data_IF_652273220457
#
_entry.id   IF_652273220457
#
_cell.length_a   1.000
_cell.length_b   1.000
_cell.length_c   1.000
_cell.angle_alpha   90.00
_cell.angle_beta   90.00
_cell.angle_gamma   90.00
#
_symmetry.space_group_name_H-M   'P 1'
#
loop_
_entity.id
_entity.type
_entity.pdbx_description
1 polymer ?
#
# COMPACT_ATOMS: atom_id res chain seq x y z
N UNK A 1 -0.03 4.60 -11.84
CA UNK A 1 -0.11 4.29 -10.45
C UNK A 1 0.11 5.59 -9.37
N UNK A 2 -0.96 5.51 -8.55
CA UNK A 2 -1.06 5.94 -7.37
C UNK A 2 -0.52 5.86 -6.04
N UNK A 3 0.34 6.38 -5.10
CA UNK A 3 0.37 6.11 -3.74
C UNK A 3 0.12 7.57 -3.44
N UNK A 4 -0.16 6.47 -2.14
CA UNK A 4 -1.55 7.54 -1.13
C UNK A 4 -0.52 7.19 0.33
N UNK A 5 0.41 7.84 0.90
CA UNK A 5 0.75 7.90 2.52
C UNK A 5 -0.34 8.68 2.90
N UNK A 6 -0.93 7.74 3.69
CA UNK A 6 -1.98 8.06 4.97
C UNK A 6 -1.29 7.69 6.48
N UNK A 7 -1.46 8.99 7.15
CA UNK A 7 -2.01 8.97 8.83
C UNK A 7 -3.39 8.43 9.41
N UNK A 8 -2.64 7.14 9.82
CA UNK A 8 -3.76 6.32 10.51
C UNK A 8 -3.96 6.38 12.21
N UNK A 9 -4.79 7.04 12.70
CA UNK A 9 -4.83 6.86 14.45
C UNK A 9 -5.61 5.64 14.69
N UNK A 10 -4.95 5.15 15.33
CA UNK A 10 -5.39 3.58 15.85
C UNK A 10 -6.04 3.86 17.14
N UNK A 11 -7.13 3.24 17.05
CA UNK A 11 -8.26 3.61 18.28
C UNK A 11 -8.01 3.15 19.57
N UNK A 12 -6.77 2.51 19.91
CA UNK A 12 -6.24 1.87 20.73
C UNK A 12 -5.12 2.17 21.61
N UNK A 13 -4.09 3.02 21.32
CA UNK A 13 -3.08 3.87 21.78
C UNK A 13 -2.76 5.14 21.83
N UNK A 14 -4.07 6.36 20.71
CA UNK A 14 -3.73 7.58 20.23
C UNK A 14 -2.58 7.78 19.69
N UNK A 15 -1.76 6.81 18.87
CA UNK A 15 -0.63 6.42 18.29
C UNK A 15 -1.16 7.10 16.91
N UNK A 16 -0.15 7.90 16.41
CA UNK A 16 -0.13 8.37 14.79
C UNK A 16 0.91 7.18 13.93
N UNK A 17 0.10 6.45 12.99
CA UNK A 17 0.79 5.44 12.78
C UNK A 17 1.08 5.75 10.95
N UNK A 18 2.03 6.08 10.05
CA UNK A 18 2.45 6.45 8.45
C UNK A 18 2.04 5.11 8.34
N UNK A 19 1.04 5.03 6.64
CA UNK A 19 1.24 3.89 6.09
C UNK A 19 0.95 4.20 4.79
N UNK A 20 2.13 3.50 3.80
CA UNK A 20 2.08 3.75 2.39
C UNK A 20 0.95 2.63 1.39
N UNK A 21 0.51 3.10 1.01
CA UNK A 21 -0.82 2.45 0.29
C UNK A 21 -0.69 2.66 -1.75
N UNK A 22 0.24 1.52 -2.48
CA UNK A 22 0.09 1.45 -3.73
C UNK A 22 -1.06 0.79 -4.33
N UNK A 23 -1.22 1.70 -5.26
CA UNK A 23 -2.70 1.28 -5.95
C UNK A 23 -2.45 1.50 -7.43
N UNK A 24 -3.12 0.06 -7.99
CA UNK A 24 -2.56 -0.13 -9.13
C UNK A 24 -3.49 0.66 -10.31
N UNK A 25 -3.35 1.10 -10.95
CA UNK A 25 -4.32 1.74 -12.10
C UNK A 25 -4.80 0.75 -13.09
N UNK A 26 -6.46 0.51 -12.45
CA UNK A 26 -6.84 -0.47 -13.51
C UNK A 26 -8.22 0.20 -14.21
N UNK A 27 -8.27 -0.19 -15.48
CA UNK A 27 -9.81 0.68 -16.31
C UNK A 27 -11.00 0.45 -15.44
N UNK A 28 -10.80 -1.02 -15.17
CA UNK A 28 -12.11 -1.59 -14.22
C UNK A 28 -12.37 -0.96 -13.11
N UNK A 29 -11.05 -0.23 -12.73
CA UNK A 29 -11.97 0.91 -11.03
C UNK A 29 -12.99 1.95 -11.73
N UNK A 30 -12.58 2.36 -12.74
CA UNK A 30 -13.84 3.55 -13.87
C UNK A 30 -15.13 2.85 -13.94
N UNK A 31 -15.30 1.69 -13.96
CA UNK A 31 -16.48 0.95 -14.17
C UNK A 31 -17.52 1.02 -12.87
N UNK A 32 -18.60 1.03 -12.85
CA UNK A 32 -19.79 0.49 -12.09
C UNK A 32 -19.81 -0.76 -11.04
N UNK A 33 -18.74 -1.47 -12.11
CA UNK A 33 -18.46 -3.33 -11.15
C UNK A 33 -17.31 -3.25 -10.90
N UNK A 34 -16.57 -2.50 -10.10
CA UNK A 34 -15.65 -2.58 -9.01
C UNK A 34 -15.29 -4.09 -8.88
N UNK A 35 -14.71 -4.65 -9.32
CA UNK A 35 -13.83 -6.09 -8.49
C UNK A 35 -12.68 -5.67 -7.86
N UNK A 36 -12.76 -6.53 -6.31
CA UNK A 36 -11.88 -6.46 -5.41
C UNK A 36 -10.82 -6.88 -5.95
N UNK A 37 -9.94 -6.09 -5.53
CA UNK A 37 -8.51 -6.22 -5.68
C UNK A 37 -7.52 -6.61 -5.12
N UNK A 38 -6.70 -8.08 -4.96
CA UNK A 38 -6.36 -8.75 -4.40
C UNK A 38 -5.06 -7.76 -3.49
N UNK A 39 -5.57 -8.12 -2.00
CA UNK A 39 -4.20 -6.82 -1.51
C UNK A 39 -3.04 -7.64 -0.68
N UNK A 40 -1.91 -7.20 -0.38
CA UNK A 40 -0.71 -7.56 -0.28
C UNK A 40 -0.59 -6.70 0.79
N UNK A 41 -0.89 -7.47 2.59
CA UNK A 41 0.21 -6.10 3.55
C UNK A 41 1.41 -6.61 3.76
N UNK A 42 2.70 -5.61 3.54
CA UNK A 42 3.54 -5.60 3.54
C UNK A 42 4.47 -4.81 5.19
N UNK A 43 4.94 -6.15 6.12
CA UNK A 43 5.11 -5.94 7.07
C UNK A 43 7.10 -4.93 6.82
N UNK A 44 7.36 -4.16 7.18
CA UNK A 44 8.80 -3.79 7.25
C UNK A 44 9.41 -4.35 8.48
N UNK A 45 11.22 -4.43 8.37
CA UNK A 45 12.07 -4.79 9.43
C UNK A 45 12.12 -3.74 10.45
N UNK A 46 12.21 -3.80 11.83
CA UNK A 46 11.94 -3.24 13.04
C UNK A 46 12.93 -1.65 12.52
N UNK A 47 13.54 -1.29 11.97
CA UNK A 47 14.85 -0.48 11.54
C UNK A 47 14.41 0.22 10.50
N UNK A 48 13.40 -0.05 9.83
CA UNK A 48 12.81 0.38 8.69
C UNK A 48 11.35 1.25 8.90
N UNK A 49 11.16 1.87 7.50
CA UNK A 49 9.94 2.35 7.81
C UNK A 49 9.07 2.00 6.56
N UNK A 50 7.70 2.70 6.47
CA UNK A 50 6.59 2.34 5.55
C UNK A 50 6.63 3.00 4.45
N UNK A 51 8.25 3.32 3.78
CA UNK A 51 8.56 4.21 2.82
C UNK A 51 9.69 2.42 2.45
N UNK A 52 10.16 2.32 2.92
CA UNK A 52 11.67 1.49 2.87
C UNK A 52 11.25 0.46 1.60
N UNK A 53 10.56 -0.40 1.68
CA UNK A 53 10.42 -1.29 0.51
C UNK A 53 9.81 -0.26 -0.82
N UNK A 54 9.50 0.70 -0.68
CA UNK A 54 9.21 1.71 -2.24
C UNK A 54 10.39 2.45 -2.91
N UNK A 55 11.37 2.52 -1.82
CA UNK A 55 12.85 3.57 -1.89
C UNK A 55 13.93 2.51 -2.06
N UNK A 56 13.76 0.96 -1.47
CA UNK A 56 15.23 0.71 -2.07
C UNK A 56 14.79 -0.96 -2.58
N UNK A 57 13.31 -1.17 -2.68
CA UNK A 57 13.05 -2.33 -4.00
C UNK A 57 12.27 -1.95 -5.01
N UNK A 58 12.27 -2.82 -6.09
CA UNK A 58 11.11 -2.69 -7.61
C UNK A 58 9.70 -3.28 -6.69
N UNK A 59 9.11 -3.32 -5.55
CA UNK A 59 7.88 -3.79 -5.24
C UNK A 59 6.63 -2.97 -5.87
N UNK A 60 6.69 -1.73 -6.63
CA UNK A 60 6.04 -1.11 -7.32
C UNK A 60 5.46 -2.04 -9.00
N UNK A 61 6.73 -2.15 -9.26
CA UNK A 61 6.59 -3.18 -10.55
C UNK A 61 5.93 -4.17 -10.62
N UNK A 62 6.22 -4.99 -9.59
CA UNK A 62 6.08 -6.37 -9.32
C UNK A 62 4.51 -6.43 -9.34
N UNK A 63 3.77 -5.43 -8.62
CA UNK A 63 2.08 -5.12 -7.99
C UNK A 63 1.47 -4.96 -8.91
N UNK A 64 2.44 -3.91 -10.34
CA UNK A 64 1.50 -3.48 -10.95
C UNK A 64 1.60 -4.92 -11.93
N UNK A 65 2.02 -5.47 -12.05
CA UNK A 65 2.03 -6.89 -13.21
C UNK A 65 1.62 -7.67 -12.67
N UNK A 66 1.24 -7.94 -11.37
CA UNK A 66 0.11 -9.08 -10.68
C UNK A 66 -1.15 -8.12 -10.38
N UNK A 67 -1.46 -6.71 -10.55
CA UNK A 67 -2.66 -6.53 -10.17
C UNK A 67 -2.88 -6.10 -8.68
N UNK A 68 -1.84 -6.53 -8.03
CA UNK A 68 -1.85 -6.51 -6.60
C UNK A 68 -2.06 -4.72 -5.51
N UNK A 69 -2.70 -4.57 -4.77
CA UNK A 69 -3.05 -3.58 -3.99
C UNK A 69 -1.57 -3.76 -2.77
N UNK A 70 -0.84 -2.71 -3.06
CA UNK A 70 0.05 -3.14 -1.82
C UNK A 70 -0.09 -2.15 -0.53
N UNK A 71 -0.32 -2.57 0.60
CA UNK A 71 -0.05 -1.94 2.00
C UNK A 71 0.95 -2.19 2.99
N UNK A 72 1.84 -1.08 3.28
CA UNK A 72 2.85 -1.20 3.84
C UNK A 72 2.95 -0.60 5.51
N UNK A 73 2.86 -1.53 6.08
CA UNK A 73 2.35 -1.08 7.85
C UNK A 73 3.82 -1.10 8.64
N UNK A 74 3.71 0.05 9.88
CA UNK A 74 4.51 0.13 10.92
C UNK A 74 5.02 1.51 10.57
#
# INVERSE_FOLDING_TARGET
MKKFSLVLKTLQQNLKTNVTVILPENEEMFSDKMKPLQTLYLLHGLTNDNTMYTRYTNVERYAKEKILRLSCQL
#
